data_IF_732309185306
#
_entry.id   IF_732309185306
#
_cell.length_a   1.000
_cell.length_b   1.000
_cell.length_c   1.000
_cell.angle_alpha   90.00
_cell.angle_beta   90.00
_cell.angle_gamma   90.00
#
_symmetry.space_group_name_H-M   'P 1'
#
loop_
_entity.id
_entity.type
_entity.pdbx_description
1 polymer ?
#
# COMPACT_ATOMS: atom_id res chain seq x y z
N UNK A 1 3.82 4.71 -5.58
CA UNK A 1 3.75 3.65 -4.82
C UNK A 1 3.17 2.74 -5.43
N UNK A 2 2.21 2.13 -6.55
CA UNK A 2 2.26 1.00 -7.20
C UNK A 2 4.23 0.56 -7.88
N UNK A 3 4.57 1.05 -8.63
CA UNK A 3 5.35 0.73 -9.33
C UNK A 3 6.69 0.56 -8.01
N UNK A 4 6.82 1.78 -7.26
CA UNK A 4 7.81 0.94 -6.00
C UNK A 4 7.51 -0.09 -5.48
N UNK A 5 6.28 -0.49 -4.85
CA UNK A 5 5.89 -1.97 -4.55
C UNK A 5 6.26 -3.12 -5.23
N UNK A 6 5.89 -3.07 -6.79
CA UNK A 6 6.02 -4.22 -7.79
C UNK A 6 8.10 -4.16 -8.07
N UNK A 7 8.27 -3.38 -8.14
CA UNK A 7 9.71 -3.33 -7.88
C UNK A 7 10.47 -3.73 -6.61
N UNK A 8 9.88 -3.34 -5.80
CA UNK A 8 10.07 -4.61 -4.18
C UNK A 8 10.58 -5.69 -4.49
N UNK A 9 8.77 -6.29 -5.09
CA UNK A 9 8.71 -7.77 -4.92
C UNK A 9 9.60 -8.33 -6.28
N UNK A 10 10.03 -7.59 -7.28
CA UNK A 10 10.10 -8.21 -7.93
C UNK A 10 11.80 -8.41 -8.12
N UNK A 11 12.10 -7.44 -7.68
CA UNK A 11 14.03 -7.09 -7.52
C UNK A 11 14.27 -7.02 -6.40
N UNK A 12 14.17 -7.77 -4.73
CA UNK A 12 14.12 -6.82 -3.55
C UNK A 12 15.59 -6.80 -3.73
N UNK A 13 16.52 -7.42 -3.69
CA UNK A 13 17.92 -7.16 -3.58
C UNK A 13 18.41 -6.29 -4.61
N UNK A 14 18.03 -5.41 -5.36
CA UNK A 14 18.69 -3.79 -6.24
C UNK A 14 18.54 -2.78 -5.76
N UNK A 15 17.50 -2.82 -4.29
CA UNK A 15 17.05 -1.54 -3.57
C UNK A 15 17.60 -1.84 -2.15
N UNK A 16 18.69 -0.37 -1.91
CA UNK A 16 18.96 -0.53 -0.54
C UNK A 16 17.80 -0.09 0.54
N UNK A 17 16.48 0.59 0.28
CA UNK A 17 14.84 1.08 0.61
C UNK A 17 14.09 1.40 -0.73
N UNK A 18 13.37 0.89 0.02
CA UNK A 18 11.94 1.48 -1.32
C UNK A 18 10.67 2.40 -0.50
N UNK A 19 10.28 3.56 -0.61
CA UNK A 19 8.98 4.09 0.14
C UNK A 19 8.30 4.22 -1.03
N UNK A 20 7.08 3.49 -0.73
CA UNK A 20 5.88 3.50 -1.57
C UNK A 20 4.59 4.27 -0.78
N UNK A 21 3.94 5.18 -1.83
CA UNK A 21 3.04 6.14 -0.95
C UNK A 21 1.45 6.26 -1.82
N UNK A 22 0.84 5.51 -1.30
CA UNK A 22 -0.87 5.12 -1.28
C UNK A 22 -1.11 4.53 -2.59
N UNK A 23 -0.48 3.64 -2.76
CA UNK A 23 0.11 2.23 -3.63
C UNK A 23 -1.18 1.48 -3.71
N UNK A 24 -1.27 0.94 -5.13
CA UNK A 24 -2.10 -0.39 -5.22
C UNK A 24 -1.33 -1.56 -4.80
N UNK A 25 -1.93 -2.46 -4.39
CA UNK A 25 -1.24 -3.57 -4.45
C UNK A 25 -1.77 -5.06 -4.94
N UNK A 26 -3.53 -4.62 -5.09
CA UNK A 26 -4.05 -5.93 -5.95
C UNK A 26 -4.85 -5.37 -7.59
N UNK A 27 -4.26 -5.75 -8.37
CA UNK A 27 -4.74 -4.91 -9.46
C UNK A 27 -6.50 -5.36 -9.67
N UNK A 28 -6.39 -6.53 -9.32
CA UNK A 28 -8.44 -7.06 -9.73
C UNK A 28 -9.14 -6.46 -8.54
N UNK A 29 -8.65 -6.26 -7.34
CA UNK A 29 -8.94 -5.98 -6.26
C UNK A 29 -9.29 -4.34 -6.39
N UNK A 30 -8.29 -3.50 -6.98
CA UNK A 30 -8.89 -2.14 -7.39
C UNK A 30 -9.92 -1.90 -8.40
N UNK A 31 -9.71 -2.83 -9.54
CA UNK A 31 -10.74 -2.68 -10.47
C UNK A 31 -11.85 -3.11 -10.10
N UNK A 32 -12.45 -3.89 -9.16
CA UNK A 32 -13.47 -3.98 -9.04
C UNK A 32 -14.41 -3.09 -8.03
N UNK A 33 -12.98 -1.99 -6.97
CA UNK A 33 -13.53 -1.14 -6.38
C UNK A 33 -14.11 0.27 -7.73
N UNK A 34 -13.15 0.49 -8.36
CA UNK A 34 -13.09 0.85 -9.17
C UNK A 34 -14.63 1.10 -9.98
N UNK A 35 -14.91 -0.32 -10.50
CA UNK A 35 -16.48 -0.45 -11.15
C UNK A 35 -17.23 0.00 -10.06
N UNK A 36 -17.21 -0.67 -8.93
CA UNK A 36 -18.40 -0.34 -8.29
C UNK A 36 -18.48 1.25 -7.72
N UNK A 37 -17.64 1.74 -7.84
CA UNK A 37 -17.76 3.51 -8.03
C UNK A 37 -17.63 4.14 -9.01
N UNK A 38 -18.16 3.54 -9.97
CA UNK A 38 -18.11 4.10 -11.72
C UNK A 38 -16.86 4.81 -11.87
N UNK A 39 -15.77 5.13 -11.31
CA UNK A 39 -15.04 5.51 -11.86
C UNK A 39 -14.02 4.91 -13.28
N UNK A 40 -13.28 5.73 -13.87
CA UNK A 40 -13.06 5.59 -15.45
C UNK A 40 -11.58 4.47 -15.50
N UNK A 41 -10.80 4.48 -13.67
CA UNK A 41 -9.68 3.81 -13.99
C UNK A 41 -9.95 1.96 -13.88
N UNK A 42 -11.16 1.86 -13.81
CA UNK A 42 -11.89 0.16 -14.49
C UNK A 42 -11.63 0.20 -15.74
N UNK A 43 -11.93 0.74 -16.63
CA UNK A 43 -11.87 0.74 -17.84
C UNK A 43 -9.99 0.55 -18.58
N UNK A 44 -9.62 1.82 -18.00
CA UNK A 44 -8.47 1.87 -18.21
C UNK A 44 -7.33 0.49 -17.74
N UNK A 45 -7.78 -0.24 -16.95
CA UNK A 45 -7.16 -1.06 -16.32
C UNK A 45 -7.97 -2.23 -17.24
N UNK A 46 -8.86 -2.58 -17.52
CA UNK A 46 -9.82 -3.69 -18.49
C UNK A 46 -8.53 -3.88 -19.83
N UNK A 47 -8.50 -2.53 -20.84
CA UNK A 47 -7.36 -1.69 -21.56
C UNK A 47 -5.70 -2.87 -21.75
N UNK A 48 -5.66 -2.57 -20.34
CA UNK A 48 -4.27 -2.65 -20.05
C UNK A 48 -3.73 -4.49 -19.47
N UNK A 49 -5.18 -4.93 -19.73
CA UNK A 49 -5.25 -6.33 -19.21
C UNK A 49 -5.66 -6.85 -20.32
N UNK A 50 -6.36 -6.76 -21.05
CA UNK A 50 -6.88 -6.85 -22.04
C UNK A 50 -8.42 -7.56 -21.94
N UNK A 51 -8.71 -7.16 -21.04
CA UNK A 51 -10.50 -7.63 -20.37
C UNK A 51 -10.67 -7.16 -18.92
N UNK A 52 -12.02 -7.32 -18.68
CA UNK A 52 -12.26 -7.05 -16.97
C UNK A 52 -11.40 -8.61 -16.55
N UNK A 53 -11.22 -8.56 -14.84
CA UNK A 53 -11.33 -10.16 -14.49
C UNK A 53 -12.30 -11.19 -14.44
N UNK A 54 -11.51 -12.47 -14.62
CA UNK A 54 -12.42 -13.64 -14.76
C UNK A 54 -12.84 -13.66 -16.68
N UNK A 55 -12.34 -12.50 -17.32
CA UNK A 55 -12.87 -12.74 -18.66
C UNK A 55 -12.07 -14.21 -19.25
N UNK A 56 -10.74 -14.39 -19.57
CA UNK A 56 -9.95 -15.85 -19.46
C UNK A 56 -8.64 -15.91 -18.48
N UNK A 57 -7.82 -17.41 -18.53
CA UNK A 57 -6.93 -17.32 -18.15
C UNK A 57 -5.78 -16.17 -18.23
N UNK A 58 -5.82 -16.14 -19.58
CA UNK A 58 -4.88 -15.11 -20.19
C UNK A 58 -4.92 -13.61 -19.58
N UNK A 59 -6.38 -13.25 -19.27
CA UNK A 59 -6.48 -11.53 -18.89
C UNK A 59 -6.14 -11.98 -17.42
N UNK A 60 -6.73 -13.04 -16.70
CA UNK A 60 -6.30 -12.86 -14.94
C UNK A 60 -4.94 -12.79 -15.12
N UNK A 61 -4.26 -13.82 -15.57
CA UNK A 61 -2.70 -13.91 -15.82
C UNK A 61 -1.91 -12.03 -15.75
N UNK A 62 -2.04 -11.24 -16.61
CA UNK A 62 -2.14 -10.50 -16.70
C UNK A 62 -2.42 -8.98 -15.30
N UNK A 63 -3.52 -9.83 -14.84
CA UNK A 63 -4.05 -8.77 -13.60
C UNK A 63 -3.18 -9.11 -12.62
N UNK A 64 -2.88 -10.39 -12.64
CA UNK A 64 -1.86 -11.15 -11.73
C UNK A 64 0.06 -11.15 -11.42
N UNK A 65 0.21 -10.32 -13.22
CA UNK A 65 1.61 -10.19 -13.21
C UNK A 65 1.79 -8.76 -12.74
N UNK A 66 0.65 -7.92 -12.80
CA UNK A 66 0.58 -6.67 -12.08
C UNK A 66 0.42 -6.42 -11.32
N UNK A 67 0.16 -7.33 -10.24
CA UNK A 67 -0.63 -6.74 -8.74
C UNK A 67 1.14 -7.34 -7.94
N UNK A 68 1.40 -6.09 -7.38
CA UNK A 68 2.56 -6.26 -6.40
C UNK A 68 2.22 -7.15 -5.87
N UNK A 69 0.79 -7.65 -4.67
CA UNK A 69 0.97 -8.87 -3.96
C UNK A 69 1.03 -10.14 -4.64
N UNK A 70 1.42 -10.50 -5.74
CA UNK A 70 2.16 -11.47 -6.36
C UNK A 70 3.19 -11.91 -5.69
N UNK A 71 4.06 -10.77 -5.76
CA UNK A 71 5.69 -10.90 -5.73
C UNK A 71 6.03 -10.42 -3.86
N UNK A 72 5.00 -9.39 -3.22
CA UNK A 72 5.54 -8.76 -2.22
C UNK A 72 6.41 -9.52 -1.14
N UNK A 73 5.76 -11.60 -1.24
CA UNK A 73 6.70 -11.81 -0.14
C UNK A 73 8.18 -12.50 -0.24
N UNK A 74 9.00 -12.02 -1.71
CA UNK A 74 9.91 -11.96 -1.75
C UNK A 74 10.66 -10.98 -1.33
N UNK A 75 10.07 -9.90 -0.99
CA UNK A 75 10.67 -8.38 -0.26
C UNK A 75 10.92 -8.92 1.28
N UNK A 76 10.30 -9.66 1.92
CA UNK A 76 10.14 -10.02 3.22
C UNK A 76 11.50 -10.25 3.73
N UNK A 77 11.93 -9.43 4.47
CA UNK A 77 13.11 -9.12 5.57
C UNK A 77 14.78 -9.25 4.41
N UNK A 78 13.97 -8.57 2.99
CA UNK A 78 15.46 -8.27 2.27
C UNK A 78 15.46 -6.61 2.01
N UNK A 79 14.41 -6.47 1.60
CA UNK A 79 14.72 -4.68 1.45
C UNK A 79 13.81 -3.99 2.52
N UNK A 80 14.33 -2.76 2.99
CA UNK A 80 13.90 -1.74 3.97
C UNK A 80 12.92 -1.27 2.83
N UNK A 81 11.13 -1.68 3.48
CA UNK A 81 10.06 -1.18 2.55
C UNK A 81 9.30 -0.28 3.67
N UNK A 82 9.03 1.24 3.03
CA UNK A 82 7.90 1.77 3.47
C UNK A 82 7.10 2.12 2.91
N UNK A 83 5.85 2.00 3.59
CA UNK A 83 4.45 2.00 2.59
C UNK A 83 3.11 2.96 3.59
N UNK A 84 3.12 4.43 2.69
CA UNK A 84 2.44 5.07 3.10
C UNK A 84 0.86 4.96 2.64
N UNK A 85 -0.21 5.74 3.29
CA UNK A 85 -1.26 6.31 3.01
C UNK A 85 -2.04 7.21 3.54
N UNK A 86 -2.52 7.89 3.20
CA UNK A 86 -3.36 8.93 3.54
C UNK A 86 -4.66 8.32 4.34
N UNK A 87 -5.38 8.58 5.47
CA UNK A 87 -6.47 7.72 6.13
C UNK A 87 -7.74 8.33 5.78
N UNK A 88 -8.22 9.30 4.54
CA UNK A 88 -9.03 9.50 3.45
C UNK A 88 -9.04 8.79 2.25
N UNK A 89 -7.90 8.31 1.93
CA UNK A 89 -7.58 8.01 0.41
C UNK A 89 -9.03 6.28 0.43
N UNK A 90 -9.15 5.90 -0.86
CA UNK A 90 -10.33 5.87 -1.16
C UNK A 90 -12.03 6.39 -0.89
N UNK A 91 -11.89 7.27 0.19
CA UNK A 91 -13.26 8.24 0.32
C UNK A 91 -12.90 9.51 -0.16
N UNK A 92 -12.05 10.32 0.06
CA UNK A 92 -12.12 11.35 -1.10
C UNK A 92 -10.93 11.21 -1.95
N UNK A 93 -9.72 10.15 -2.25
CA UNK A 93 -9.19 9.47 -3.18
C UNK A 93 -9.90 8.54 -3.83
N UNK A 94 -8.57 7.76 -4.46
CA UNK A 94 -9.08 6.62 -5.68
C UNK A 94 -8.58 5.20 -5.25
N UNK A 95 -7.70 5.19 -4.08
CA UNK A 95 -7.12 3.71 -3.47
C UNK A 95 -7.74 3.70 -2.07
N UNK A 96 -7.96 2.66 -1.71
CA UNK A 96 -8.46 2.26 -0.57
C UNK A 96 -7.15 1.67 0.25
N UNK A 97 -7.06 2.67 1.87
CA UNK A 97 -6.26 2.14 2.77
C UNK A 97 -5.60 0.59 2.78
N UNK A 98 -6.42 -0.14 2.47
CA UNK A 98 -6.56 -1.86 2.54
C UNK A 98 -5.37 -1.91 1.88
N UNK A 99 -5.38 -1.32 0.25
CA UNK A 99 -4.14 -2.02 -0.38
C UNK A 99 -2.70 -1.85 0.52
N UNK A 100 -2.55 -0.70 0.94
CA UNK A 100 -1.12 -0.38 1.93
C UNK A 100 -1.52 -1.39 2.73
N UNK A 101 -2.26 -2.03 3.51
CA UNK A 101 -2.29 -2.79 4.73
C UNK A 101 -1.82 -4.00 4.70
N UNK A 102 -3.08 -4.82 3.10
CA UNK A 102 -2.45 -5.85 2.63
C UNK A 102 -0.68 -5.95 2.33
N UNK A 103 -0.67 -5.14 1.40
CA UNK A 103 0.58 -4.91 0.51
C UNK A 103 2.19 -5.17 2.16
N UNK A 104 1.86 -4.49 3.39
CA UNK A 104 2.39 -4.75 4.37
C UNK A 104 2.58 -5.93 4.96
N UNK A 105 0.82 -6.62 5.17
CA UNK A 105 0.90 -7.65 5.64
C UNK A 105 1.51 -8.83 4.64
N UNK A 106 1.85 -8.77 3.54
CA UNK A 106 2.36 -9.67 2.63
C UNK A 106 4.02 -9.78 2.85
N UNK A 107 4.66 -8.88 3.54
CA UNK A 107 6.11 -8.94 4.07
C UNK A 107 5.99 -9.13 5.17
N UNK A 108 5.14 -8.66 6.15
CA UNK A 108 5.42 -9.03 7.55
C UNK A 108 5.62 -10.18 8.21
N UNK A 109 5.77 -10.21 9.32
CA UNK A 109 6.37 -11.54 10.74
C UNK A 109 4.51 -11.62 10.60
N UNK A 110 3.93 -12.88 10.78
CA UNK A 110 2.69 -13.09 11.46
C UNK A 110 2.43 -12.79 12.49
N UNK A 111 3.05 -12.51 13.85
CA UNK A 111 2.44 -12.12 14.76
C UNK A 111 2.17 -10.36 14.36
N UNK A 112 3.01 -9.89 13.52
CA UNK A 112 3.09 -8.32 13.27
C UNK A 112 1.78 -8.08 12.37
N UNK A 113 1.48 -8.93 12.13
CA UNK A 113 0.29 -9.22 10.35
C UNK A 113 -1.01 -7.88 10.98
N UNK A 114 -1.87 -7.32 10.46
CA UNK A 114 -2.98 -6.16 10.67
C UNK A 114 -3.93 -7.15 10.25
N UNK A 115 -4.94 -7.36 11.47
CA UNK A 115 -6.09 -8.72 11.28
C UNK A 115 -7.01 -7.94 10.41
N UNK A 116 -8.10 -8.79 9.52
CA UNK A 116 -8.58 -8.21 8.40
C UNK A 116 -9.78 -7.54 9.07
N UNK A 117 -10.36 -7.70 10.27
CA UNK A 117 -11.11 -7.00 11.03
C UNK A 117 -10.89 -5.45 11.53
N UNK A 118 -9.60 -5.45 11.68
CA UNK A 118 -8.83 -3.63 12.18
C UNK A 118 -8.57 -3.16 10.57
N UNK A 119 -8.11 -4.10 9.26
CA UNK A 119 -8.77 -3.23 8.08
C UNK A 119 -9.59 -3.00 7.48
N UNK A 120 -10.68 -3.87 7.84
CA UNK A 120 -12.41 -3.06 7.83
C UNK A 120 -12.29 -2.43 8.36
N UNK A 121 -12.25 -2.42 9.67
CA UNK A 121 -12.58 -0.98 10.54
C UNK A 121 -12.13 0.71 9.85
N UNK A 122 -10.77 0.39 10.01
CA UNK A 122 -9.91 1.36 9.01
C UNK A 122 -10.52 1.88 7.80
N UNK A 123 -10.52 1.22 7.00
CA UNK A 123 -11.41 1.21 5.26
C UNK A 123 -13.10 1.85 5.75
N UNK A 124 -13.60 1.17 6.62
CA UNK A 124 -15.10 2.07 7.02
C UNK A 124 -15.01 3.48 7.44
N UNK A 125 -14.24 3.39 8.71
CA UNK A 125 -14.03 4.93 9.38
C UNK A 125 -13.61 5.69 8.82
N UNK A 126 -12.26 5.79 8.42
CA UNK A 126 -11.86 6.76 7.97
C UNK A 126 -10.68 7.12 8.54
N UNK A 127 -10.89 6.69 9.51
CA UNK A 127 -10.03 7.07 11.32
C UNK A 127 -9.16 5.98 11.60
N UNK A 128 -8.47 6.37 12.60
CA UNK A 128 -7.61 5.75 13.35
C UNK A 128 -8.48 5.19 15.04
N UNK A 129 -9.08 4.23 15.53
CA UNK A 129 -9.50 4.40 16.94
C UNK A 129 -8.69 4.68 17.99
N UNK A 130 -8.52 5.39 19.13
CA UNK A 130 -7.53 5.39 20.34
C UNK A 130 -6.78 4.46 20.84
N UNK A 131 -7.35 3.09 20.80
CA UNK A 131 -6.57 1.61 20.83
C UNK A 131 -5.40 1.42 19.77
N UNK A 132 -5.83 2.17 18.91
CA UNK A 132 -4.84 1.59 17.92
C UNK A 132 -3.99 2.98 17.32
N UNK A 133 -4.20 3.92 17.80
CA UNK A 133 -3.53 5.29 17.53
C UNK A 133 -1.93 5.12 18.00
N UNK A 134 -1.15 5.52 16.61
CA UNK A 134 0.24 6.12 16.88
C UNK A 134 0.70 7.16 17.46
N UNK A 135 0.97 6.62 18.94
CA UNK A 135 0.91 7.33 19.95
C UNK A 135 2.71 8.48 20.13
N UNK A 136 3.34 8.12 19.15
CA UNK A 136 4.48 9.18 18.25
C UNK A 136 4.47 10.06 18.08
N UNK A 137 5.23 10.82 17.30
CA UNK A 137 5.23 12.40 16.69
C UNK A 137 6.66 11.78 15.56
N UNK A 138 6.85 12.04 14.63
CA UNK A 138 7.37 11.99 13.78
C UNK A 138 7.68 12.80 12.13
N UNK A 139 8.69 14.13 12.96
CA UNK A 139 8.98 15.42 12.35
C UNK A 139 8.71 16.09 10.91
N UNK A 140 9.03 14.46 10.66
CA UNK A 140 9.54 14.29 8.58
C UNK A 140 8.21 14.64 8.10
N UNK A 141 6.79 14.01 8.73
CA UNK A 141 5.67 14.25 8.24
C UNK A 141 4.91 15.84 8.58
N UNK A 142 5.68 16.41 8.87
CA UNK A 142 5.42 18.10 8.92
C UNK A 142 3.88 17.96 9.65
N UNK A 143 2.70 19.23 8.94
CA UNK A 143 1.71 18.80 9.68
C UNK A 143 0.90 17.15 9.40
N UNK A 144 0.72 16.41 8.60
CA UNK A 144 0.28 15.28 8.09
C UNK A 144 1.11 14.28 9.13
N UNK A 145 0.69 14.27 10.30
CA UNK A 145 1.48 13.79 11.61
C UNK A 145 0.84 11.82 10.98
N UNK A 146 1.49 10.99 11.68
CA UNK A 146 1.05 9.36 11.76
C UNK A 146 -0.03 9.69 12.78
N UNK A 147 -1.04 8.62 11.88
CA UNK A 147 -1.96 8.10 12.90
C UNK A 147 -2.09 6.95 13.29
N UNK A 148 -1.88 6.03 12.84
CA UNK A 148 -1.20 4.71 12.50
C UNK A 148 -0.23 4.03 11.81
N UNK A 149 0.54 3.35 12.87
CA UNK A 149 1.97 2.89 12.49
C UNK A 149 2.39 1.29 13.21
N UNK A 150 2.44 0.50 11.90
CA UNK A 150 2.64 -0.91 12.03
C UNK A 150 4.56 -1.13 11.37
N UNK A 151 5.04 -1.83 12.05
CA UNK A 151 6.77 -2.02 11.68
C UNK A 151 6.77 -3.80 11.83
N UNK A 152 7.21 -4.68 11.01
CA UNK A 152 7.84 -5.52 11.13
C UNK A 152 9.16 -6.11 10.10
N UNK A 153 10.53 -6.40 11.04
CA UNK A 153 11.21 -6.27 10.38
C UNK A 153 11.78 -5.34 9.88
N UNK A 154 12.39 -5.57 8.30
CA UNK A 154 12.90 -4.60 7.94
C UNK A 154 11.43 -3.69 7.07
N UNK A 155 9.76 -3.77 7.20
CA UNK A 155 8.66 -3.31 6.48
C UNK A 155 8.23 -2.37 7.94
N UNK A 156 7.49 -1.65 7.12
CA UNK A 156 6.43 -0.84 8.05
C UNK A 156 5.50 -0.08 7.04
N UNK A 157 4.39 0.12 7.72
CA UNK A 157 3.28 0.74 7.44
C UNK A 157 2.92 2.01 8.01
N UNK A 158 2.27 2.96 7.32
CA UNK A 158 2.32 4.34 8.08
C UNK A 158 0.89 4.57 7.42
N UNK A 159 0.27 5.08 8.24
CA UNK A 159 -1.45 5.49 7.57
C UNK A 159 -1.11 6.96 8.57
N UNK A 160 -1.08 8.39 7.31
CA UNK A 160 -0.94 9.49 8.03
C UNK A 160 -2.37 10.28 7.54
N UNK A 161 -2.71 11.69 8.09
CA UNK A 161 -3.84 12.65 8.36
C UNK A 161 -3.98 13.27 6.83
N UNK A 162 -4.21 12.48 6.07
CA UNK A 162 -4.12 13.07 4.73
C UNK A 162 -5.03 12.08 3.46
N UNK A 163 -4.73 12.59 2.30
CA UNK A 163 -5.77 11.79 1.02
C UNK A 163 -4.69 10.73 0.46
N UNK A 164 -5.12 11.39 -0.59
CA UNK A 164 -4.22 10.40 -2.27
C UNK A 164 -2.87 11.30 -2.13
N UNK A 165 -2.03 11.01 -1.58
CA UNK A 165 -0.88 12.35 -1.33
C UNK A 165 0.34 11.68 -1.16
N UNK A 166 1.39 12.66 -1.76
CA UNK A 166 2.85 12.12 -0.85
C UNK A 166 3.54 13.18 -0.26
N UNK A 167 4.03 12.42 1.07
CA UNK A 167 4.67 13.57 1.78
C UNK A 167 6.29 13.59 1.74
N UNK A 168 6.62 14.25 0.75
CA UNK A 168 8.18 14.28 0.03
C UNK A 168 9.36 13.96 1.17
N UNK A 169 9.37 14.67 2.45
CA UNK A 169 10.12 15.42 3.30
C UNK A 169 9.95 13.86 4.18
N UNK A 170 9.26 13.12 4.15
CA UNK A 170 9.14 11.70 4.85
C UNK A 170 9.84 10.84 4.16
N UNK A 171 9.35 10.55 3.06
CA UNK A 171 9.58 9.74 1.89
C UNK A 171 11.30 9.72 1.74
N UNK A 172 11.87 11.23 1.51
CA UNK A 172 13.53 11.59 1.65
C UNK A 172 14.21 10.53 3.18
N UNK A 173 13.53 11.21 4.31
CA UNK A 173 13.79 10.95 5.25
C UNK A 173 13.99 9.16 5.68
N UNK A 174 13.17 8.55 5.28
CA UNK A 174 13.37 6.65 4.83
C UNK A 174 14.14 6.88 3.98
N UNK A 175 14.42 7.40 3.34
CA UNK A 175 15.51 6.83 1.78
C UNK A 175 17.23 6.98 2.05
N UNK A 176 17.15 8.47 2.96
CA UNK A 176 18.50 8.85 3.38
C UNK A 176 18.78 7.55 4.28
N UNK A 177 17.71 7.06 5.42
CA UNK A 177 17.86 6.25 6.59
C UNK A 177 18.58 4.67 5.57
N UNK A 178 17.77 4.89 4.78
CA UNK A 178 17.93 3.16 3.96
C UNK A 178 19.40 3.03 3.54
N UNK A 179 19.98 3.84 3.35
CA UNK A 179 21.02 3.90 2.20
C UNK A 179 22.29 3.64 3.00
N UNK A 180 22.45 3.92 4.58
CA UNK A 180 23.36 3.89 5.66
C UNK A 180 22.90 2.06 5.79
#
# INVERSE_FOLDING_TARGET
>A
GYMSLLMAGRAPRLWAGVSAWVPISDLAAWHAECKAKGRKYAREIELSCGGAPKASDKVDEEYRKRSPLTYLSTAKGIVNLDINAGIQDGHSGSVPVSHSLHAFNAVAEEKDEISQALIDELVQAAKVSDSHAFSGKDISYGKKQPLFRRASSKARVTLFDGGHELVASAALAWLIKSSK
#
